data_IF_962541641304
#
_entry.id   IF_962541641304
#
_cell.length_a   1.000
_cell.length_b   1.000
_cell.length_c   1.000
_cell.angle_alpha   90.00
_cell.angle_beta   90.00
_cell.angle_gamma   90.00
#
_symmetry.space_group_name_H-M   'P 1'
#
loop_
_entity.id
_entity.type
_entity.pdbx_description
1 polymer ?
#
# COMPACT_ATOMS: atom_id res chain seq x y z
N UNK A 1 -11.89 10.30 -26.76
CA UNK A 1 -12.19 9.74 -25.77
C UNK A 1 -11.80 11.24 -25.25
N UNK A 2 -12.59 11.92 -24.32
CA UNK A 2 -11.69 13.15 -23.94
C UNK A 2 -11.21 12.40 -22.48
N UNK A 3 -9.95 12.94 -21.93
CA UNK A 3 -8.93 12.40 -20.92
C UNK A 3 -9.92 13.56 -20.09
N UNK A 4 -10.46 12.86 -19.10
CA UNK A 4 -10.92 14.14 -17.96
C UNK A 4 -9.98 15.02 -17.37
N UNK A 5 -10.13 16.06 -17.08
CA UNK A 5 -8.99 17.30 -16.75
C UNK A 5 -9.03 16.70 -15.45
N UNK A 6 -7.82 17.26 -14.53
CA UNK A 6 -7.30 17.45 -13.24
C UNK A 6 -8.79 17.91 -12.23
N UNK A 7 -9.26 18.43 -12.70
CA UNK A 7 -10.52 19.26 -11.61
C UNK A 7 -12.07 18.33 -11.89
N UNK A 8 -12.48 17.88 -12.82
CA UNK A 8 -12.78 17.23 -12.77
C UNK A 8 -13.23 15.88 -12.13
N UNK A 9 -12.59 15.43 -11.79
CA UNK A 9 -11.84 14.33 -10.36
C UNK A 9 -11.93 14.67 -9.00
N UNK A 10 -11.55 15.70 -8.61
CA UNK A 10 -11.67 16.06 -7.02
C UNK A 10 -12.88 16.14 -6.73
N UNK A 11 -13.45 15.02 -5.50
CA UNK A 11 -14.39 15.03 -5.03
C UNK A 11 -15.23 16.73 -4.08
N UNK A 12 -15.82 16.98 -4.38
CA UNK A 12 -16.71 18.08 -3.25
C UNK A 12 -16.93 18.14 -2.36
N UNK A 13 -16.30 16.23 -1.31
CA UNK A 13 -17.02 15.96 -0.01
C UNK A 13 -15.36 15.28 0.36
N UNK A 14 -16.12 14.42 1.25
CA UNK A 14 -15.18 13.33 2.02
C UNK A 14 -14.21 12.53 1.04
N UNK A 15 -12.61 12.36 0.81
CA UNK A 15 -12.02 11.31 -0.17
C UNK A 15 -12.79 9.74 -0.32
N UNK A 16 -12.93 9.86 -1.42
CA UNK A 16 -13.32 8.34 -2.40
C UNK A 16 -12.91 7.70 -2.77
N UNK A 17 -12.20 6.59 -2.61
CA UNK A 17 -11.06 5.49 -3.70
C UNK A 17 -11.91 4.75 -4.54
N UNK A 18 -13.04 5.38 -5.10
CA UNK A 18 -13.97 5.02 -6.57
C UNK A 18 -13.08 4.39 -7.90
N UNK A 19 -14.49 4.05 -8.68
CA UNK A 19 -13.51 3.65 -9.82
C UNK A 19 -12.89 4.92 -10.79
N UNK A 20 -13.67 6.37 -10.92
CA UNK A 20 -13.00 7.23 -11.46
C UNK A 20 -11.86 7.74 -10.77
N UNK A 21 -11.86 7.86 -9.55
CA UNK A 21 -10.49 8.24 -8.67
C UNK A 21 -9.43 6.97 -9.16
N UNK A 22 -9.25 5.84 -9.16
CA UNK A 22 -8.76 4.99 -9.75
C UNK A 22 -8.23 5.03 -11.04
N UNK A 23 -8.81 4.86 -11.95
CA UNK A 23 -8.54 5.47 -13.41
C UNK A 23 -7.42 6.10 -13.54
N UNK A 24 -7.44 7.22 -12.45
CA UNK A 24 -6.51 8.37 -12.62
C UNK A 24 -5.51 8.78 -11.53
N UNK A 25 -5.44 7.56 -11.06
CA UNK A 25 -4.63 7.58 -9.44
C UNK A 25 -2.98 7.85 -10.07
N UNK A 26 -2.67 7.49 -10.45
CA UNK A 26 -1.02 7.42 -11.12
C UNK A 26 -0.79 9.46 -10.95
N UNK A 27 -1.41 9.79 -11.94
CA UNK A 27 -1.28 11.17 -12.49
C UNK A 27 -1.72 11.84 -11.51
N UNK A 28 -2.76 11.59 -10.34
CA UNK A 28 -2.89 12.28 -9.28
C UNK A 28 -1.51 12.30 -8.15
N UNK A 29 -1.16 11.17 -7.73
CA UNK A 29 -0.06 11.24 -6.76
C UNK A 29 1.10 11.40 -7.16
N UNK A 30 1.79 11.65 -8.26
CA UNK A 30 2.45 12.31 -8.69
C UNK A 30 2.55 13.84 -8.72
N UNK A 31 1.32 14.58 -9.14
CA UNK A 31 1.31 15.78 -9.44
C UNK A 31 0.72 16.32 -7.67
N UNK A 32 0.20 15.53 -6.80
CA UNK A 32 0.20 15.90 -5.22
C UNK A 32 0.83 15.71 -4.33
N UNK A 33 2.13 14.31 -4.52
CA UNK A 33 2.92 14.56 -3.49
C UNK A 33 3.91 15.08 -4.09
N UNK A 34 4.85 15.71 -3.40
CA UNK A 34 6.08 16.44 -3.89
C UNK A 34 7.23 15.26 -3.62
N UNK A 35 7.75 15.34 -4.74
CA UNK A 35 9.23 14.19 -4.87
C UNK A 35 8.51 12.88 -4.67
N UNK A 36 7.40 12.24 -5.31
CA UNK A 36 6.26 10.98 -5.59
C UNK A 36 7.92 10.36 -5.66
N UNK A 37 8.28 9.96 -6.74
CA UNK A 37 9.32 9.18 -7.19
C UNK A 37 10.87 9.18 -5.97
N UNK A 38 10.99 10.22 -6.00
CA UNK A 38 12.05 9.76 -5.18
C UNK A 38 11.66 9.06 -3.43
N UNK A 39 9.96 9.39 -3.17
CA UNK A 39 9.58 8.65 -1.99
C UNK A 39 9.57 7.16 -2.13
N UNK A 40 9.12 6.59 -3.47
CA UNK A 40 9.02 5.72 -3.92
C UNK A 40 10.01 4.67 -4.26
N UNK A 41 11.26 4.73 -4.97
CA UNK A 41 12.45 4.35 -5.11
C UNK A 41 13.24 4.17 -3.22
N UNK A 42 12.87 5.67 -2.20
CA UNK A 42 13.62 5.54 -1.18
C UNK A 42 12.73 4.20 -0.12
N UNK A 43 11.25 3.72 -0.51
CA UNK A 43 10.51 2.73 0.15
C UNK A 43 11.42 1.40 -0.14
N UNK A 44 11.56 1.25 -1.99
CA UNK A 44 11.92 0.26 -2.19
C UNK A 44 13.17 -0.10 -1.54
N UNK A 45 14.16 0.84 -1.60
CA UNK A 45 15.49 0.54 -1.11
C UNK A 45 15.66 0.18 0.14
N UNK A 46 14.85 1.18 0.66
CA UNK A 46 14.79 0.46 2.74
C UNK A 46 14.11 -0.74 2.73
N UNK A 47 12.71 -0.93 2.38
CA UNK A 47 12.22 -2.21 2.03
C UNK A 47 12.57 -3.48 2.16
N UNK A 48 14.35 -3.33 0.85
CA UNK A 48 14.87 -4.10 -0.10
C UNK A 48 15.80 -4.85 1.18
N UNK A 49 16.40 -3.88 2.46
CA UNK A 49 17.41 -4.05 3.79
C UNK A 49 16.76 -5.02 3.86
N UNK A 50 15.47 -5.47 4.31
CA UNK A 50 14.89 -6.46 5.38
C UNK A 50 13.86 -7.43 5.25
N UNK A 51 13.67 -7.54 3.38
CA UNK A 51 13.49 -8.73 3.25
C UNK A 51 13.94 -10.21 3.32
N UNK A 52 13.28 -10.57 3.90
CA UNK A 52 13.54 -12.04 4.19
C UNK A 52 13.53 -13.56 3.49
N UNK A 53 13.80 -14.30 2.85
CA UNK A 53 13.46 -15.61 2.40
C UNK A 53 12.39 -16.11 2.60
N UNK A 54 11.48 -16.73 2.07
CA UNK A 54 10.01 -17.38 2.51
C UNK A 54 9.77 -16.82 3.79
N UNK A 55 9.02 -15.83 3.65
CA UNK A 55 8.55 -14.93 4.49
C UNK A 55 7.26 -13.90 3.94
N UNK A 56 6.78 -13.47 4.32
CA UNK A 56 5.29 -12.43 3.83
C UNK A 56 6.29 -10.99 3.42
N UNK A 57 5.80 -9.63 2.51
CA UNK A 57 5.81 -8.99 2.62
C UNK A 57 4.74 -8.30 2.13
N UNK A 58 4.21 -7.18 3.24
CA UNK A 58 2.58 -7.32 3.33
C UNK A 58 2.67 -5.49 2.76
N UNK A 59 1.52 -4.98 1.99
CA UNK A 59 1.26 -3.91 1.78
C UNK A 59 -0.02 -3.75 2.26
N UNK A 60 -0.09 -2.68 3.45
CA UNK A 60 -1.14 -2.60 4.28
C UNK A 60 -2.10 -1.27 3.14
N UNK A 61 -2.91 -1.25 3.20
CA UNK A 61 -4.01 0.22 2.24
C UNK A 61 -3.11 0.08 0.81
N UNK A 62 -2.57 -0.97 0.18
CA UNK A 62 -2.09 -1.10 -1.11
C UNK A 62 -2.63 -0.50 -2.30
N UNK A 63 -3.73 -0.01 -2.34
CA UNK A 63 -4.52 0.52 -3.72
C UNK A 63 -4.19 -0.46 -5.05
N UNK A 64 -3.83 0.20 -6.10
CA UNK A 64 -3.64 -0.74 -7.11
C UNK A 64 -2.41 -1.31 -7.18
N UNK A 65 -1.65 -1.89 -5.72
CA UNK A 65 -0.25 -2.71 -5.65
C UNK A 65 0.95 -1.72 -5.97
N UNK A 66 1.05 -0.06 -6.52
CA UNK A 66 2.21 0.41 -7.02
C UNK A 66 3.45 0.29 -5.76
N UNK A 67 3.16 0.64 -4.72
CA UNK A 67 4.54 0.12 -3.83
C UNK A 67 4.76 -1.09 -3.48
N UNK A 68 3.97 -2.38 -3.24
CA UNK A 68 4.54 -3.58 -3.70
C UNK A 68 5.06 -4.12 -4.86
N UNK A 69 4.90 -3.46 -5.93
CA UNK A 69 5.11 -3.56 -7.18
C UNK A 69 6.60 -3.87 -7.40
N UNK A 70 7.33 -2.87 -7.28
CA UNK A 70 8.64 -2.77 -7.32
C UNK A 70 9.64 -4.01 -6.58
N UNK A 71 9.04 -4.31 -5.23
CA UNK A 71 9.24 -5.56 -4.86
C UNK A 71 9.14 -6.91 -4.95
N UNK A 72 8.06 -6.58 -5.76
CA UNK A 72 7.93 -8.09 -6.45
C UNK A 72 8.34 -8.41 -7.43
N UNK A 73 8.70 -7.13 -8.32
CA UNK A 73 9.84 -7.51 -9.23
C UNK A 73 11.19 -7.43 -9.20
N UNK A 74 11.76 -7.37 -8.05
CA UNK A 74 13.31 -7.67 -7.41
C UNK A 74 13.08 -8.82 -6.59
N UNK A 75 12.22 -9.47 -6.23
CA UNK A 75 12.41 -10.81 -5.45
C UNK A 75 11.47 -11.90 -5.87
N UNK A 76 10.33 -11.39 -6.38
CA UNK A 76 9.40 -12.78 -7.07
C UNK A 76 9.41 -13.49 -5.92
N UNK A 77 9.40 -14.85 -6.27
CA UNK A 77 9.25 -16.16 -5.57
C UNK A 77 10.13 -16.40 -4.54
N UNK A 78 11.04 -15.56 -4.03
CA UNK A 78 11.73 -15.45 -2.58
C UNK A 78 11.01 -15.48 -1.16
N UNK A 79 10.01 -14.69 -1.84
CA UNK A 79 8.90 -13.45 -0.28
C UNK A 79 7.12 -14.31 -0.89
N UNK A 80 6.31 -14.60 -0.39
CA UNK A 80 4.65 -14.13 -0.69
C UNK A 80 4.75 -12.15 -0.55
N UNK A 81 4.11 -11.96 -1.11
CA UNK A 81 3.43 -10.88 -1.32
C UNK A 81 2.09 -10.74 -0.92
N UNK A 82 1.83 -9.10 -0.35
CA UNK A 82 0.25 -9.74 0.75
C UNK A 82 -0.37 -8.29 0.23
N UNK A 83 -1.16 -7.96 -0.67
CA UNK A 83 -2.01 -6.80 -0.74
C UNK A 83 -2.93 -6.54 0.15
N UNK A 84 -3.42 -5.54 1.01
CA UNK A 84 -4.88 -5.32 1.88
C UNK A 84 -5.47 -4.19 1.72
N UNK A 85 -6.50 -3.93 0.92
CA UNK A 85 -7.44 -2.68 1.11
C UNK A 85 -8.63 -2.85 1.29
N UNK A 86 -9.32 -2.06 1.26
CA UNK A 86 -10.97 -1.71 1.57
C UNK A 86 -11.58 -1.63 0.02
N UNK A 87 -11.25 -0.78 -0.73
CA UNK A 87 -11.47 -0.08 -2.15
C UNK A 87 -11.60 -1.30 -3.05
N UNK A 88 -12.81 -2.10 -3.27
CA UNK A 88 -12.72 -3.08 -4.50
C UNK A 88 -12.52 -2.74 -5.79
N UNK A 89 -12.59 -1.37 -6.20
CA UNK A 89 -11.86 -0.94 -7.38
C UNK A 89 -10.41 -0.59 -7.80
N UNK A 90 -9.37 -0.48 -6.22
CA UNK A 90 -8.43 -0.94 -6.13
C UNK A 90 -8.23 -2.10 -5.96
N UNK A 91 -8.73 -2.66 -5.44
CA UNK A 91 -8.69 -4.27 -5.50
C UNK A 91 -8.50 -5.06 -7.04
N UNK A 92 -9.08 -4.36 -7.67
CA UNK A 92 -10.13 -4.89 -9.04
C UNK A 92 -8.53 -4.67 -9.98
N UNK A 93 -7.86 -3.34 -9.89
CA UNK A 93 -6.98 -3.11 -10.41
C UNK A 93 -5.52 -3.73 -9.99
N UNK A 94 -5.62 -3.80 -9.03
CA UNK A 94 -4.25 -4.70 -8.41
C UNK A 94 -4.35 -6.21 -8.55
N UNK A 95 -5.43 -6.92 -8.82
CA UNK A 95 -5.71 -8.01 -9.09
C UNK A 95 -5.48 -8.20 -10.91
N UNK A 96 -5.68 -7.60 -11.72
CA UNK A 96 -5.40 -7.09 -12.95
C UNK A 96 -4.21 -7.04 -12.86
N UNK A 97 -3.54 -6.29 -12.54
CA UNK A 97 -1.64 -6.00 -12.30
C UNK A 97 -0.73 -7.28 -12.16
N UNK A 98 -1.21 -7.98 -10.95
CA UNK A 98 -0.58 -9.11 -10.39
C UNK A 98 -1.27 -10.75 -11.08
N UNK A 99 -2.16 -10.84 -12.01
CA UNK A 99 -2.80 -11.67 -12.64
C UNK A 99 -1.88 -13.26 -12.37
N UNK A 100 -0.90 -13.25 -13.11
CA UNK A 100 -0.08 -13.85 -13.49
C UNK A 100 0.43 -14.58 -12.06
N UNK A 101 0.92 -13.73 -10.82
CA UNK A 101 1.57 -13.93 -9.94
C UNK A 101 0.35 -13.96 -8.99
N UNK A 102 -0.62 -13.94 -8.94
CA UNK A 102 -1.69 -14.58 -8.31
C UNK A 102 -1.83 -15.69 -8.30
N UNK A 103 -2.20 -16.39 -9.92
CA UNK A 103 -1.98 -17.92 -10.22
C UNK A 103 -1.32 -18.25 -9.18
N UNK A 104 0.04 -18.47 -9.22
CA UNK A 104 1.21 -19.05 -8.70
C UNK A 104 1.65 -19.17 -7.31
N UNK A 105 0.64 -17.72 -6.86
CA UNK A 105 0.63 -18.03 -5.31
C UNK A 105 1.42 -17.13 -4.57
N UNK A 106 2.24 -16.19 -5.44
CA UNK A 106 3.60 -15.25 -5.19
C UNK A 106 2.94 -14.14 -4.97
N UNK A 107 1.64 -13.75 -5.42
CA UNK A 107 1.21 -12.35 -4.69
C UNK A 107 -0.27 -12.57 -4.47
N UNK A 108 -0.67 -12.30 -3.36
CA UNK A 108 -2.04 -12.36 -2.70
C UNK A 108 -2.76 -11.09 -2.61
N UNK A 109 -3.90 -10.66 -3.54
CA UNK A 109 -4.62 -9.74 -3.01
C UNK A 109 -6.05 -9.55 -2.22
N UNK A 110 -6.59 -9.10 -1.34
CA UNK A 110 -7.66 -9.07 0.20
C UNK A 110 -8.22 -7.92 0.33
N UNK A 111 -9.59 -8.20 0.18
CA UNK A 111 -10.27 -6.89 0.81
C UNK A 111 -9.67 -7.26 2.19
N UNK A 112 -9.55 -6.26 2.89
CA UNK A 112 -9.33 -6.24 4.74
C UNK A 112 -9.43 -5.25 5.22
N UNK A 113 -10.04 -4.35 6.37
CA UNK A 113 -10.63 -3.58 7.01
C UNK A 113 -9.11 -3.29 8.15
N UNK A 114 -8.15 -2.81 8.24
CA UNK A 114 -6.91 -2.30 9.00
C UNK A 114 -7.77 -2.30 10.74
N UNK A 115 -9.25 -1.99 10.56
CA UNK A 115 -9.87 -1.74 12.17
C UNK A 115 -9.57 -3.16 12.90
N UNK A 116 -9.47 -3.95 12.48
CA UNK A 116 -9.67 -5.55 12.43
C UNK A 116 -7.94 -6.22 12.97
N UNK A 117 -7.14 -5.18 13.18
CA UNK A 117 -5.95 -5.55 13.02
C UNK A 117 -5.37 -6.13 11.56
N UNK A 118 -4.16 -6.86 11.62
CA UNK A 118 -3.34 -7.51 10.20
C UNK A 118 -4.31 -9.11 10.92
N UNK A 119 -4.35 -9.31 9.44
CA UNK A 119 -4.78 -11.09 9.27
C UNK A 119 -3.18 -11.82 9.63
N UNK A 120 -3.64 -13.07 10.54
CA UNK A 120 -2.09 -13.97 10.08
C UNK A 120 -1.35 -14.12 9.30
N UNK A 121 0.06 -13.23 9.31
CA UNK A 121 1.20 -13.01 8.58
C UNK A 121 2.55 -13.68 9.23
N UNK A 122 3.49 -13.73 8.22
CA UNK A 122 4.90 -13.83 9.35
C UNK A 122 5.67 -12.64 7.98
N UNK A 123 5.43 -11.52 8.71
CA UNK A 123 5.94 -10.53 7.49
C UNK A 123 7.83 -10.15 7.79
N UNK A 124 8.36 -9.76 7.01
CA UNK A 124 9.70 -9.44 7.07
C UNK A 124 9.71 -8.42 7.00
N UNK A 125 8.59 -7.77 6.05
CA UNK A 125 8.42 -6.17 5.57
C UNK A 125 6.77 -6.16 5.85
N UNK A 126 6.47 -5.23 6.23
CA UNK A 126 5.13 -4.51 6.21
C UNK A 126 5.51 -2.89 5.30
N UNK A 127 4.35 -2.68 4.60
CA UNK A 127 4.47 -1.11 3.92
C UNK A 127 3.46 -0.78 4.01
N UNK A 128 3.41 0.86 4.89
CA UNK A 128 2.29 1.84 4.87
C UNK A 128 2.54 2.94 4.40
N UNK A 129 2.02 3.09 2.97
CA UNK A 129 2.63 4.15 2.12
C UNK A 129 1.35 5.40 2.28
N UNK A 130 0.75 5.96 3.07
CA UNK A 130 0.28 7.11 2.70
C UNK A 130 -1.12 6.45 3.31
N UNK A 131 -1.45 5.47 4.10
CA UNK A 131 -2.24 4.75 4.65
C UNK A 131 -3.16 5.18 5.69
N UNK A 132 -1.83 5.41 7.04
CA UNK A 132 -2.99 4.65 8.28
C UNK A 132 -3.36 6.89 8.65
N UNK A 133 -3.24 7.35 7.28
CA UNK A 133 -3.76 8.42 8.01
C UNK A 133 -5.45 8.70 7.42
N UNK A 134 -5.46 7.94 6.83
CA UNK A 134 -6.55 7.71 6.33
C UNK A 134 -7.98 6.69 7.30
N UNK A 135 -6.94 6.50 8.43
CA UNK A 135 -7.73 5.34 9.39
C UNK A 135 -8.06 6.31 10.83
N UNK A 136 -8.98 6.37 11.06
CA UNK A 136 -9.78 7.01 12.34
C UNK A 136 -8.72 6.69 13.42
N UNK A 137 -8.18 7.83 14.37
CA UNK A 137 -7.33 7.94 15.25
C UNK A 137 -6.72 6.48 16.27
N UNK A 138 -8.50 5.98 16.86
CA UNK A 138 -8.50 5.44 18.12
C UNK A 138 -8.01 3.91 17.67
N UNK A 139 -8.13 3.46 16.16
CA UNK A 139 -7.34 2.92 15.73
C UNK A 139 -5.68 2.70 15.37
N UNK A 140 -5.20 3.47 15.18
CA UNK A 140 -4.07 3.83 14.95
C UNK A 140 -2.90 3.35 15.53
N UNK A 141 -3.18 2.82 17.15
CA UNK A 141 -1.95 2.56 17.92
C UNK A 141 -2.60 0.95 18.10
N UNK A 142 -4.12 0.26 17.62
CA UNK A 142 -3.95 -1.24 17.45
C UNK A 142 -3.28 -1.78 16.48
N UNK A 143 -3.62 -0.55 15.09
CA UNK A 143 -3.19 -0.92 14.22
C UNK A 143 -1.54 -1.42 14.25
N UNK A 144 -0.77 -0.46 14.72
CA UNK A 144 0.59 -0.56 14.65
C UNK A 144 1.21 -1.37 15.63
N UNK A 145 0.24 -1.54 17.11
CA UNK A 145 0.62 -2.83 17.42
C UNK A 145 0.33 -4.09 16.65
N UNK A 146 -0.50 -4.28 16.05
CA UNK A 146 -0.89 -5.78 15.17
C UNK A 146 -0.33 -5.42 14.26
N UNK A 147 0.66 -4.60 13.41
CA UNK A 147 1.91 -4.61 12.46
C UNK A 147 2.87 -5.42 13.23
N UNK A 148 3.50 -4.77 14.62
CA UNK A 148 4.40 -5.25 15.26
C UNK A 148 4.33 -6.47 16.04
N UNK A 149 3.45 -7.09 16.26
CA UNK A 149 3.23 -8.44 16.34
C UNK A 149 2.97 -9.52 15.28
N UNK A 150 3.14 -9.24 14.14
CA UNK A 150 2.99 -9.55 12.86
C UNK A 150 4.76 -9.63 12.49
N UNK A 151 5.57 -9.02 12.88
CA UNK A 151 7.09 -8.93 12.48
C UNK A 151 7.64 -9.99 12.75
N UNK A 152 8.71 -10.26 11.87
CA UNK A 152 9.48 -11.19 12.25
C UNK A 152 10.89 -10.62 13.04
N UNK A 153 11.96 -11.58 13.68
CA UNK A 153 12.96 -10.74 14.27
C UNK A 153 13.49 -10.78 12.82
N UNK A 154 14.43 -8.94 13.09
CA UNK A 154 14.80 -8.24 12.10
C UNK A 154 14.15 -7.49 11.21
N UNK A 155 12.39 -7.61 10.98
CA UNK A 155 11.56 -7.77 10.12
C UNK A 155 11.49 -5.89 10.63
N UNK A 156 10.81 -5.26 9.29
CA UNK A 156 10.39 -3.87 9.42
C UNK A 156 9.20 -3.43 9.09
N UNK A 157 8.89 -2.46 9.63
CA UNK A 157 7.63 -1.72 8.86
C UNK A 157 8.42 -0.21 8.43
N UNK A 158 7.90 -0.16 6.92
CA UNK A 158 8.23 1.05 6.07
C UNK A 158 7.11 1.85 6.17
N UNK A 159 7.37 2.84 6.48
CA UNK A 159 6.32 3.50 7.15
C UNK A 159 6.50 5.28 6.40
N UNK A 160 5.52 5.68 5.53
CA UNK A 160 5.23 6.82 5.08
C UNK A 160 4.29 7.48 5.22
N UNK A 161 3.83 8.98 5.59
CA UNK A 161 2.78 9.87 6.39
C UNK A 161 2.79 10.76 6.38
N UNK A 162 1.60 11.51 5.64
CA UNK A 162 1.59 13.08 5.79
C UNK A 162 2.09 13.50 7.14
N UNK A 163 2.55 14.69 7.76
CA UNK A 163 2.63 15.50 9.05
C UNK A 163 1.82 16.67 9.05
N UNK A 164 1.51 17.29 10.38
CA UNK A 164 1.13 18.32 10.56
C UNK A 164 2.47 19.30 10.40
N UNK A 165 2.60 20.26 9.79
CA UNK A 165 3.39 21.27 9.98
C UNK A 165 3.43 22.34 11.40
N UNK A 166 4.60 23.15 11.67
CA UNK A 166 4.79 23.95 12.47
C UNK A 166 3.64 24.83 12.40
N UNK A 167 3.13 25.10 11.40
CA UNK A 167 2.35 26.32 11.26
C UNK A 167 0.85 25.77 10.27
N UNK A 168 -0.15 26.14 10.46
CA UNK A 168 -1.55 25.99 9.50
C UNK A 168 -1.39 27.28 8.73
#
# INVERSE_FOLDING_TARGET
>A
MQVATKDETMPDGAWSFDTNVTAVFDDMLSRSIPQYEVMRQTCLDLASLYVQNKTDVVDIGCSRGEAMAQLVDRFGAQCRFIGLDVSEPMLEAARGRFEGLIRTGIVDIRYHDLRQGLPPVRASVVLSVLTIQFTPIEYRLRILKSIYDSLLPDGALIFVEKVLGATA
#
